data_IF_588303998663
#
_entry.id   IF_588303998663
#
_cell.length_a   1.000
_cell.length_b   1.000
_cell.length_c   1.000
_cell.angle_alpha   90.00
_cell.angle_beta   90.00
_cell.angle_gamma   90.00
#
_symmetry.space_group_name_H-M   'P 1'
#
loop_
_entity.id
_entity.type
_entity.pdbx_description
1 polymer ?
#
# COMPACT_ATOMS: atom_id res chain seq x y z
N UNK A 1 18.73 4.76 -7.66
CA UNK A 1 17.53 4.49 -7.09
C UNK A 1 16.69 3.33 -7.20
N UNK A 2 15.93 2.58 -6.38
CA UNK A 2 14.98 1.14 -7.13
C UNK A 2 14.00 1.69 -6.62
N UNK A 3 12.58 1.83 -8.07
CA UNK A 3 11.58 2.00 -7.60
C UNK A 3 10.63 1.06 -7.51
N UNK A 4 9.73 0.73 -6.71
CA UNK A 4 8.91 0.06 -6.13
C UNK A 4 7.36 0.81 -6.63
N UNK A 5 6.22 -0.14 -6.62
CA UNK A 5 4.73 0.11 -6.75
C UNK A 5 3.83 -0.68 -6.42
N UNK A 6 2.70 -0.39 -5.77
CA UNK A 6 1.98 -1.22 -5.20
C UNK A 6 0.34 -0.22 -6.20
N UNK A 7 -0.40 -1.41 -6.71
CA UNK A 7 -2.34 -0.57 -6.47
C UNK A 7 -2.34 -0.58 -5.32
N UNK A 8 -3.38 0.26 -4.49
CA UNK A 8 -3.93 0.41 -3.02
C UNK A 8 -5.79 -0.16 -4.01
N UNK A 9 -6.50 -0.99 -3.25
CA UNK A 9 -7.86 -1.57 -3.43
C UNK A 9 -8.69 -1.10 -2.23
N UNK A 10 -9.81 -0.62 -2.29
CA UNK A 10 -10.74 -0.26 -1.55
C UNK A 10 -11.75 -1.51 -1.47
N UNK A 11 -12.35 -2.65 -0.36
CA UNK A 11 -13.44 -3.28 -1.12
C UNK A 11 -14.61 -2.19 -0.40
N UNK A 12 -15.58 -2.20 -1.51
CA UNK A 12 -16.67 -1.03 -1.53
C UNK A 12 -17.64 -1.34 -0.61
N UNK A 13 -17.71 -0.31 0.03
CA UNK A 13 -18.49 -0.33 1.52
C UNK A 13 -20.06 -0.82 1.47
N UNK A 14 -20.73 -0.27 0.14
CA UNK A 14 -21.80 -0.65 0.00
C UNK A 14 -22.16 -1.71 -0.82
N UNK A 15 -21.40 -2.65 -1.25
CA UNK A 15 -21.75 -3.99 -2.18
C UNK A 15 -20.26 -4.92 -1.99
N UNK A 16 -19.62 -4.17 -1.38
CA UNK A 16 -18.43 -5.44 -1.35
C UNK A 16 -17.44 -5.91 -2.22
N UNK A 17 -17.43 -4.88 -3.80
CA UNK A 17 -16.59 -5.12 -4.79
C UNK A 17 -15.69 -4.15 -4.44
N UNK A 18 -14.01 -4.96 -4.95
CA UNK A 18 -13.28 -4.56 -5.35
C UNK A 18 -13.03 -3.06 -6.13
N UNK A 19 -12.41 -2.35 -5.80
CA UNK A 19 -11.91 -0.93 -7.02
C UNK A 19 -10.82 -0.70 -6.76
N UNK A 20 -9.89 -0.09 -7.66
CA UNK A 20 -8.60 -0.20 -7.40
C UNK A 20 -8.78 1.68 -7.43
N UNK A 21 -8.10 2.26 -6.01
CA UNK A 21 -8.14 3.35 -5.80
C UNK A 21 -7.25 4.37 -6.23
N UNK A 22 -6.50 3.52 -6.25
CA UNK A 22 -4.74 4.42 -6.64
C UNK A 22 -3.57 3.47 -6.54
N UNK A 23 -2.91 4.11 -7.14
CA UNK A 23 -1.08 4.00 -6.90
C UNK A 23 -0.36 4.07 -6.06
N UNK A 24 0.68 3.57 -5.27
CA UNK A 24 1.50 4.21 -4.40
C UNK A 24 2.86 4.23 -5.42
N UNK A 25 4.01 4.58 -5.37
CA UNK A 25 4.88 4.62 -5.54
C UNK A 25 5.84 4.63 -4.60
N UNK A 26 7.23 4.29 -4.97
CA UNK A 26 8.16 4.39 -3.79
C UNK A 26 9.63 4.33 -4.38
N UNK A 27 10.24 5.67 -4.23
CA UNK A 27 11.65 5.67 -4.81
C UNK A 27 12.53 5.22 -3.64
N UNK A 28 13.88 3.70 -3.44
CA UNK A 28 14.84 4.19 -2.20
C UNK A 28 15.69 3.96 -3.13
N UNK A 29 16.73 4.29 -2.70
CA UNK A 29 18.14 3.78 -2.36
C UNK A 29 18.54 2.36 -2.64
N UNK A 30 19.44 2.33 -3.69
CA UNK A 30 19.61 0.78 -3.85
C UNK A 30 20.59 -0.09 -2.70
N UNK A 31 21.14 0.61 -1.78
CA UNK A 31 21.94 0.16 -0.36
C UNK A 31 21.51 1.01 0.40
N UNK A 32 21.02 0.24 1.57
CA UNK A 32 20.94 1.05 2.76
C UNK A 32 22.05 1.92 3.52
N UNK A 33 22.88 1.93 3.17
CA UNK A 33 23.35 2.83 3.85
C UNK A 33 24.02 4.27 2.79
N UNK A 34 22.75 4.77 2.15
CA UNK A 34 23.25 5.88 1.00
C UNK A 34 22.21 6.42 2.45
N UNK A 35 22.86 8.23 1.65
CA UNK A 35 22.28 9.01 2.55
C UNK A 35 20.67 9.26 1.93
N UNK A 36 20.60 8.99 0.91
CA UNK A 36 19.40 9.64 0.38
C UNK A 36 18.36 9.01 0.99
N UNK A 37 17.27 9.84 0.78
CA UNK A 37 15.96 8.71 1.93
C UNK A 37 15.09 8.61 1.27
N UNK A 38 14.19 7.52 1.58
CA UNK A 38 13.16 6.82 0.01
C UNK A 38 12.11 7.88 0.83
N UNK A 39 11.52 8.18 -0.43
CA UNK A 39 10.13 9.37 -1.14
C UNK A 39 9.59 8.40 -1.55
N UNK A 40 8.02 8.17 -1.27
CA UNK A 40 7.02 7.78 -1.56
C UNK A 40 5.72 8.85 -2.03
N UNK A 41 5.08 8.23 -2.58
CA UNK A 41 3.94 9.11 -3.32
C UNK A 41 3.00 8.36 -3.63
N UNK A 42 1.12 8.54 -3.40
CA UNK A 42 0.35 7.91 -3.76
C UNK A 42 -0.44 9.08 -4.75
N UNK A 43 -1.37 8.39 -5.67
CA UNK A 43 -2.08 9.17 -6.45
C UNK A 43 -3.16 8.08 -6.84
N UNK A 44 -4.49 9.02 -6.91
CA UNK A 44 -5.77 8.37 -6.92
C UNK A 44 -5.54 8.08 -8.34
N UNK A 45 -6.36 6.91 -9.01
CA UNK A 45 -6.57 6.20 -10.10
C UNK A 45 -7.78 7.09 -11.23
N UNK A 46 -7.38 7.41 -12.45
CA UNK A 46 -8.60 7.96 -12.79
C UNK A 46 -9.60 7.73 -12.89
N UNK A 47 -9.52 5.75 -13.63
CA UNK A 47 -11.10 5.27 -13.04
C UNK A 47 -11.76 5.60 -11.69
N UNK A 48 -10.87 5.57 -10.74
CA UNK A 48 -11.99 6.01 -9.55
C UNK A 48 -12.24 7.30 -9.13
N UNK A 49 -11.62 8.42 -9.79
CA UNK A 49 -12.35 10.02 -9.44
C UNK A 49 -13.61 9.71 -10.90
N UNK A 50 -12.99 9.18 -12.51
CA UNK A 50 -13.98 9.36 -12.73
C UNK A 50 -15.77 8.72 -12.48
N UNK A 51 -15.58 7.46 -11.75
CA UNK A 51 -16.55 6.79 -10.96
C UNK A 51 -16.91 7.56 -9.92
N UNK A 52 -16.40 9.01 -9.84
CA UNK A 52 -17.06 9.52 -8.48
C UNK A 52 -17.37 9.09 -6.99
N UNK A 53 -17.16 8.24 -6.74
CA UNK A 53 -16.66 7.51 -5.44
C UNK A 53 -16.29 8.57 -4.49
N UNK A 54 -17.55 8.55 -3.50
CA UNK A 54 -16.97 9.61 -2.30
C UNK A 54 -15.86 9.46 -1.17
N UNK A 55 -15.73 8.01 -1.29
CA UNK A 55 -14.50 7.25 -0.24
C UNK A 55 -13.27 8.30 -0.77
N UNK A 56 -12.45 8.81 0.30
CA UNK A 56 -11.45 8.96 0.39
C UNK A 56 -10.48 7.68 2.01
N UNK A 57 -9.85 7.29 1.24
CA UNK A 57 -9.44 5.95 1.86
C UNK A 57 -8.38 6.34 3.38
N UNK A 58 -8.27 7.80 2.99
CA UNK A 58 -7.34 8.51 4.52
C UNK A 58 -8.02 10.11 4.55
N UNK A 59 -9.34 10.31 5.12
CA UNK A 59 -9.28 12.28 5.20
C UNK A 59 -8.57 12.91 5.72
N UNK A 60 -7.40 12.46 6.71
CA UNK A 60 -6.41 13.14 7.13
C UNK A 60 -5.71 13.14 6.10
N UNK A 61 -4.89 12.10 6.23
CA UNK A 61 -3.58 12.59 5.06
C UNK A 61 -4.03 12.79 3.77
N UNK A 62 -4.95 12.26 3.39
CA UNK A 62 -5.39 12.02 1.40
C UNK A 62 -7.09 13.00 1.41
N UNK A 63 -6.88 14.14 1.59
CA UNK A 63 -8.50 14.35 1.92
C UNK A 63 -8.94 14.68 0.28
N UNK A 64 -8.16 14.90 -0.72
CA UNK A 64 -8.75 15.70 -1.97
C UNK A 64 -8.71 13.79 -2.94
N UNK A 65 -9.96 14.11 -3.71
CA UNK A 65 -10.76 12.93 -4.79
C UNK A 65 -9.79 13.87 -5.59
N UNK A 66 -8.17 13.67 -6.08
CA UNK A 66 -8.21 14.49 -7.32
C UNK A 66 -7.17 13.77 -7.77
N UNK A 67 -6.31 13.67 -9.03
CA UNK A 67 -5.18 13.57 -9.66
C UNK A 67 -3.85 14.00 -9.02
N UNK A 68 -3.79 14.55 -8.02
CA UNK A 68 -2.64 15.45 -7.62
C UNK A 68 -1.52 14.66 -6.78
N UNK A 69 -0.51 14.19 -6.88
CA UNK A 69 0.28 13.52 -6.12
C UNK A 69 0.05 13.67 -4.23
N UNK A 70 0.02 12.55 -3.56
CA UNK A 70 0.13 13.11 -2.18
C UNK A 70 1.26 12.64 -1.83
N UNK A 71 2.68 13.30 -1.60
CA UNK A 71 3.61 12.71 -1.06
C UNK A 71 3.78 12.28 0.25
N UNK A 72 4.52 11.34 0.53
CA UNK A 72 4.88 10.29 1.45
C UNK A 72 6.40 10.62 2.31
N UNK A 73 6.60 11.43 3.38
CA UNK A 73 7.58 12.02 3.62
C UNK A 73 8.09 11.25 4.78
N UNK A 74 6.79 10.72 6.02
CA UNK A 74 7.21 10.38 7.22
C UNK A 74 7.59 8.46 6.76
N UNK A 75 7.61 7.69 7.64
CA UNK A 75 7.69 6.37 7.67
C UNK A 75 8.91 5.64 6.33
N UNK A 76 9.55 6.50 6.09
CA UNK A 76 10.73 6.29 4.89
C UNK A 76 10.07 6.27 3.88
N UNK A 77 9.05 7.32 3.70
CA UNK A 77 8.02 7.04 2.83
C UNK A 77 7.01 6.30 2.23
N UNK A 78 6.36 5.32 3.27
CA UNK A 78 4.79 4.78 3.08
C UNK A 78 4.17 6.06 3.84
N UNK A 79 2.80 6.09 3.19
CA UNK A 79 1.73 6.75 3.77
C UNK A 79 1.43 6.30 4.96
N UNK A 80 0.43 7.03 5.60
CA UNK A 80 -0.26 6.76 7.11
C UNK A 80 -1.18 5.50 6.82
N UNK A 81 -1.99 5.48 5.85
CA UNK A 81 -2.98 4.67 5.88
C UNK A 81 -2.52 3.53 4.81
N UNK A 82 -1.70 3.37 4.17
CA UNK A 82 -0.40 1.66 4.16
C UNK A 82 -0.14 1.38 5.22
N UNK A 83 0.47 2.17 6.05
CA UNK A 83 1.36 1.76 7.33
C UNK A 83 0.67 0.93 8.02
N UNK A 84 -1.01 1.56 8.26
CA UNK A 84 -2.04 1.65 8.95
C UNK A 84 -2.81 -0.13 8.76
N UNK A 85 -2.21 -0.59 7.57
CA UNK A 85 -2.94 -1.89 7.03
C UNK A 85 -1.46 -2.83 6.63
N UNK A 86 -0.40 -2.12 7.24
CA UNK A 86 0.77 -2.94 7.48
C UNK A 86 0.91 -3.98 8.53
N UNK A 87 1.43 -5.60 8.89
CA UNK A 87 1.54 -6.22 9.38
C UNK A 87 2.13 -5.55 10.83
N UNK A 88 1.66 -6.27 12.03
CA UNK A 88 2.30 -5.81 13.56
C UNK A 88 3.58 -6.07 13.38
N UNK A 89 4.38 -5.70 14.41
CA UNK A 89 5.75 -6.42 15.21
C UNK A 89 5.66 -7.67 14.68
N UNK A 90 4.96 -8.16 15.59
CA UNK A 90 4.90 -10.08 15.05
C UNK A 90 5.15 -10.53 13.58
N UNK A 91 3.73 -9.86 13.08
CA UNK A 91 3.71 -10.31 11.93
C UNK A 91 4.86 -10.46 10.74
N UNK A 92 5.36 -9.06 10.98
CA UNK A 92 6.85 -8.75 10.53
C UNK A 92 7.97 -9.70 10.34
N UNK A 93 7.84 -10.24 11.84
CA UNK A 93 8.87 -11.31 12.15
C UNK A 93 8.93 -12.59 11.65
N UNK A 94 6.96 -12.82 11.94
CA UNK A 94 6.81 -14.05 10.96
C UNK A 94 7.11 -14.20 9.28
N UNK A 95 7.14 -12.42 8.75
CA UNK A 95 7.37 -12.09 7.22
C UNK A 95 8.64 -12.64 6.88
N UNK A 96 9.46 -12.45 8.22
CA UNK A 96 11.06 -11.88 7.73
C UNK A 96 11.18 -13.64 7.71
N UNK A 97 11.19 -14.25 9.16
CA UNK A 97 11.45 -15.78 8.85
C UNK A 97 11.37 -16.72 7.30
N UNK A 98 10.01 -16.57 6.75
CA UNK A 98 8.98 -17.10 5.84
C UNK A 98 9.60 -16.62 4.56
N UNK A 99 9.89 -15.58 4.14
CA UNK A 99 10.86 -14.84 2.89
C UNK A 99 11.78 -14.33 2.91
N UNK A 100 12.28 -14.63 4.29
CA UNK A 100 14.10 -14.66 4.68
C UNK A 100 14.29 -12.79 4.32
N UNK A 101 13.58 -12.02 4.73
CA UNK A 101 14.09 -10.76 4.93
C UNK A 101 14.50 -10.21 5.89
N UNK A 102 15.21 -9.41 5.38
CA UNK A 102 16.55 -8.82 5.67
C UNK A 102 15.85 -8.24 6.89
N UNK A 103 16.75 -8.01 8.44
CA UNK A 103 16.38 -6.58 9.63
C UNK A 103 16.16 -5.22 9.14
N UNK A 104 16.78 -4.98 8.07
CA UNK A 104 16.67 -4.27 7.35
C UNK A 104 15.36 -3.75 6.33
N UNK A 105 14.75 -4.59 6.09
CA UNK A 105 13.18 -4.51 4.95
C UNK A 105 12.69 -3.48 5.56
N UNK A 106 11.99 -2.84 4.14
CA UNK A 106 11.82 -1.75 4.35
C UNK A 106 10.14 -1.79 4.86
N UNK A 107 9.33 -1.48 5.22
CA UNK A 107 7.56 -1.30 5.40
C UNK A 107 6.98 -1.70 4.29
N UNK A 108 7.05 -1.65 3.50
CA UNK A 108 6.65 -1.74 1.88
C UNK A 108 6.93 -3.48 1.61
N UNK A 109 7.93 -3.98 2.10
CA UNK A 109 8.55 -5.31 1.41
C UNK A 109 7.63 -6.07 2.55
N UNK A 110 7.18 -5.85 3.64
CA UNK A 110 6.06 -6.26 4.33
C UNK A 110 4.54 -6.67 4.18
N UNK A 111 4.71 -4.90 3.56
CA UNK A 111 3.25 -4.59 2.97
C UNK A 111 2.84 -5.73 1.76
N UNK A 112 3.80 -5.89 0.88
CA UNK A 112 3.88 -6.65 -0.43
C UNK A 112 3.87 -8.57 -0.47
N UNK A 113 4.03 -8.49 1.32
CA UNK A 113 4.44 -9.75 1.47
C UNK A 113 3.12 -10.41 2.41
N UNK A 114 2.62 -9.46 3.14
CA UNK A 114 1.64 -9.82 4.06
C UNK A 114 0.01 -9.92 3.14
N UNK A 115 0.51 -11.59 3.44
CA UNK A 115 -1.04 -12.05 2.40
C UNK A 115 -2.70 -11.60 2.88
N UNK A 116 -2.93 -10.83 1.61
CA UNK A 116 -4.80 -9.97 1.75
C UNK A 116 -5.84 -10.16 2.26
N UNK A 117 -5.34 -12.08 2.65
CA UNK A 117 -6.67 -12.77 3.09
C UNK A 117 -7.11 -12.34 4.72
N UNK A 118 -6.12 -12.31 5.47
CA UNK A 118 -5.79 -12.07 7.27
C UNK A 118 -6.08 -10.45 7.59
N UNK A 119 -5.72 -9.55 6.28
CA UNK A 119 -5.90 -8.01 6.71
C UNK A 119 -7.25 -7.59 7.61
N UNK A 120 -7.19 -6.61 8.30
CA UNK A 120 -8.50 -6.12 9.30
C UNK A 120 -8.83 -4.89 8.42
N UNK A 121 -10.21 -4.35 7.47
CA UNK A 121 -10.46 -3.45 7.08
C UNK A 121 -10.80 -3.73 6.06
N UNK A 122 -10.94 -2.65 4.69
CA UNK A 122 -11.58 -2.93 3.54
C UNK A 122 -10.20 -2.69 2.25
N UNK A 123 -9.19 -2.36 3.04
CA UNK A 123 -8.03 -2.05 1.99
C UNK A 123 -6.99 -2.96 1.50
N UNK A 124 -6.38 -3.55 0.63
CA UNK A 124 -5.62 -4.24 0.15
C UNK A 124 -4.98 -3.50 -0.81
N UNK A 125 -3.18 -4.51 -0.79
CA UNK A 125 -2.29 -3.79 -2.00
C UNK A 125 -2.26 -4.88 -3.01
N UNK A 126 -1.81 -5.02 -3.98
CA UNK A 126 -1.81 -6.09 -5.35
C UNK A 126 -0.22 -5.54 -6.11
N UNK A 127 0.48 -6.26 -6.57
CA UNK A 127 1.36 -5.79 -7.87
C UNK A 127 0.51 -5.49 -9.10
N UNK A 128 -0.74 -5.86 -9.48
CA UNK A 128 -1.21 -6.00 -10.40
C UNK A 128 -2.52 -4.83 -10.34
N UNK A 129 -3.13 -4.86 -11.28
CA UNK A 129 -4.80 -4.01 -11.41
C UNK A 129 -5.74 -4.77 -10.49
N UNK A 130 -5.61 -6.18 -10.60
CA UNK A 130 -6.46 -7.12 -9.75
C UNK A 130 -5.91 -7.18 -8.49
N UNK A 131 -6.91 -7.13 -7.64
CA UNK A 131 -6.73 -7.25 -6.23
C UNK A 131 -6.33 -8.38 -6.16
N UNK A 132 -5.14 -9.07 -5.44
CA UNK A 132 -5.14 -10.62 -4.71
C UNK A 132 -5.82 -10.72 -3.30
N UNK A 133 -6.79 -11.00 -4.12
CA UNK A 133 -8.11 -11.54 -3.38
C UNK A 133 -8.25 -12.84 -3.44
N UNK A 134 -7.00 -13.43 -2.97
CA UNK A 134 -6.54 -14.97 -2.45
C UNK A 134 -8.14 -15.67 -2.64
N UNK A 135 -8.55 -16.49 -3.41
CA UNK A 135 -9.48 -17.08 -3.55
C UNK A 135 -10.12 -17.86 -2.19
N UNK A 136 -11.27 -18.10 -1.61
CA UNK A 136 -11.79 -18.95 -0.90
C UNK A 136 -11.86 -20.46 -1.07
N UNK A 137 -10.36 -20.80 -0.83
CA UNK A 137 -10.40 -22.45 -1.14
C UNK A 137 -11.84 -23.11 -0.75
N UNK A 138 -12.37 -23.67 -1.43
CA UNK A 138 -13.34 -24.61 -1.41
C UNK A 138 -13.34 -25.86 -0.71
#
# INVERSE_FOLDING_TARGET
>A
MITSSAYVHLQRPDNGDWVIVGRYTLERPETPDSPEKPVGQFVYAPSYLDAAYPWVIDPINLPRLDSVPYPAYRYKGLTDVLRDISPDAWGKLILQHEYHLGSHAHEFDYLMHAGNMDRWGALTVSRSKKPDTASILA
#
